data_IF_632267516309
#
_entry.id   IF_632267516309
#
_cell.length_a   1.000
_cell.length_b   1.000
_cell.length_c   1.000
_cell.angle_alpha   90.00
_cell.angle_beta   90.00
_cell.angle_gamma   90.00
#
_symmetry.space_group_name_H-M   'P 1'
#
loop_
_entity.id
_entity.type
_entity.pdbx_description
1 polymer ?
#
# COMPACT_ATOMS: atom_id res chain seq x y z
N UNK A 1 17.85 -7.20 -7.37
CA UNK A 1 16.40 -6.67 -6.39
C UNK A 1 16.83 -5.08 -5.76
N UNK A 2 16.55 -4.07 -5.92
CA UNK A 2 16.68 -3.34 -4.81
C UNK A 2 15.80 -3.67 -3.26
N UNK A 3 16.65 -3.68 -2.63
CA UNK A 3 16.72 -4.29 -1.46
C UNK A 3 15.19 -3.45 -0.53
N UNK A 4 13.96 -3.80 -1.13
CA UNK A 4 12.85 -3.05 -0.42
C UNK A 4 11.74 -4.42 0.21
N UNK A 5 11.66 -4.33 1.20
CA UNK A 5 10.99 -5.60 2.30
C UNK A 5 9.64 -4.93 2.87
N UNK A 6 8.64 -5.67 3.16
CA UNK A 6 7.84 -5.31 3.93
C UNK A 6 7.80 -6.58 4.77
N UNK A 7 7.08 -6.30 5.92
CA UNK A 7 7.25 -7.25 7.07
C UNK A 7 5.98 -7.06 8.12
N UNK A 8 5.29 -8.43 8.42
CA UNK A 8 4.42 -8.11 9.55
C UNK A 8 3.96 -9.30 10.33
N UNK A 9 3.97 -9.57 11.47
CA UNK A 9 4.02 -10.30 12.64
C UNK A 9 2.23 -11.51 12.53
N UNK A 10 2.25 -12.65 12.14
CA UNK A 10 1.54 -13.16 12.16
C UNK A 10 1.74 -14.64 13.51
N UNK A 11 1.02 -14.38 14.73
CA UNK A 11 1.70 -14.92 16.01
C UNK A 11 2.67 -14.75 16.15
N UNK A 12 3.49 -15.90 16.26
CA UNK A 12 5.23 -15.67 16.60
C UNK A 12 5.74 -15.79 15.74
N UNK A 13 5.23 -16.36 14.25
CA UNK A 13 5.67 -15.88 12.63
C UNK A 13 6.04 -14.73 12.30
N UNK A 14 6.93 -14.41 11.69
CA UNK A 14 7.42 -12.68 10.86
C UNK A 14 7.01 -13.32 9.60
N UNK A 15 5.86 -12.86 8.62
CA UNK A 15 5.74 -12.47 7.01
C UNK A 15 7.13 -11.41 6.52
N UNK A 16 7.36 -11.97 5.86
CA UNK A 16 8.49 -11.33 5.01
C UNK A 16 8.09 -11.32 3.48
N UNK A 17 7.93 -9.99 2.78
CA UNK A 17 7.38 -9.91 1.61
C UNK A 17 8.45 -8.83 0.68
N UNK A 18 8.77 -9.53 -0.31
CA UNK A 18 9.79 -8.84 -1.49
C UNK A 18 8.50 -7.91 -1.76
N UNK A 19 9.34 -7.13 -3.01
CA UNK A 19 8.27 -5.84 -3.61
C UNK A 19 7.66 -6.92 -4.82
N UNK A 20 8.25 -7.32 -5.06
CA UNK A 20 8.00 -8.55 -6.42
C UNK A 20 6.86 -9.55 -6.32
N UNK A 21 6.35 -9.38 -4.43
CA UNK A 21 4.89 -10.52 -4.34
C UNK A 21 6.06 -11.66 -3.86
N UNK A 22 6.94 -11.86 -3.49
CA UNK A 22 7.63 -13.28 -3.25
C UNK A 22 7.45 -13.47 -1.46
N UNK A 23 6.67 -13.93 -0.87
CA UNK A 23 6.75 -14.30 0.24
C UNK A 23 7.51 -15.63 1.12
N UNK A 24 7.78 -15.01 2.16
CA UNK A 24 8.70 -15.90 3.18
C UNK A 24 7.63 -15.83 4.42
N UNK A 25 7.71 -17.01 5.08
CA UNK A 25 7.51 -17.14 6.89
C UNK A 25 8.71 -17.15 7.71
N UNK A 26 9.32 -16.85 8.58
CA UNK A 26 10.43 -16.63 9.43
C UNK A 26 9.96 -17.13 10.48
N UNK A 27 10.47 -17.72 10.79
CA UNK A 27 10.17 -18.74 12.43
C UNK A 27 11.90 -18.03 13.26
N UNK A 28 11.49 -17.61 14.29
CA UNK A 28 12.66 -17.55 15.28
C UNK A 28 12.20 -18.90 16.65
N UNK A 29 13.45 -18.79 16.50
CA UNK A 29 13.38 -20.53 17.24
C UNK A 29 14.94 -20.52 17.93
N UNK A 30 15.02 -20.50 19.26
CA UNK A 30 16.35 -20.62 19.88
C UNK A 30 17.68 -20.01 19.39
N UNK A 31 17.27 -18.43 19.10
CA UNK A 31 17.84 -17.65 18.37
C UNK A 31 19.09 -18.03 17.22
N UNK A 32 18.05 -18.69 16.34
CA UNK A 32 17.72 -19.16 14.95
C UNK A 32 16.86 -18.79 13.86
N UNK A 33 17.35 -18.24 12.53
CA UNK A 33 16.15 -17.93 12.07
C UNK A 33 16.01 -18.92 10.99
N UNK A 34 14.90 -19.68 10.99
CA UNK A 34 14.74 -20.30 9.47
C UNK A 34 13.69 -19.94 8.42
N UNK A 35 14.00 -19.46 7.43
CA UNK A 35 13.42 -18.93 6.21
C UNK A 35 12.43 -19.91 5.51
N UNK A 36 11.12 -20.12 5.25
CA UNK A 36 10.55 -20.83 4.54
C UNK A 36 9.66 -19.98 2.97
N UNK A 37 9.82 -20.60 1.95
CA UNK A 37 8.49 -19.45 0.93
C UNK A 37 7.70 -20.15 1.04
N UNK A 38 6.80 -19.05 1.45
CA UNK A 38 4.82 -19.57 1.34
C UNK A 38 4.68 -19.50 -0.08
N UNK A 39 3.80 -20.11 -0.72
CA UNK A 39 2.92 -20.60 -1.79
C UNK A 39 1.87 -19.53 -1.84
N UNK A 40 2.36 -18.80 -2.78
CA UNK A 40 0.88 -18.11 -2.89
C UNK A 40 0.67 -17.06 -4.60
N UNK A 41 -0.51 -16.70 -5.10
CA UNK A 41 -0.42 -16.09 -5.91
C UNK A 41 -0.06 -14.91 -6.09
N UNK A 42 0.40 -14.19 -5.38
CA UNK A 42 0.86 -12.76 -5.05
C UNK A 42 1.99 -12.34 -6.18
N UNK A 43 2.56 -12.91 -6.76
CA UNK A 43 3.89 -12.66 -7.56
C UNK A 43 3.37 -12.40 -9.19
N UNK A 44 2.22 -14.04 -9.10
CA UNK A 44 1.84 -14.23 -10.57
C UNK A 44 0.83 -13.06 -10.74
N UNK A 45 0.07 -12.36 -10.01
CA UNK A 45 -0.74 -11.51 -9.97
C UNK A 45 -0.21 -9.88 -10.35
N UNK A 46 0.92 -10.05 -9.92
CA UNK A 46 1.89 -8.43 -9.98
C UNK A 46 2.56 -8.13 -11.44
N UNK A 47 3.32 -9.85 -12.03
CA UNK A 47 3.97 -9.46 -12.55
C UNK A 47 3.61 -9.71 -14.09
N UNK A 48 2.51 -10.16 -14.60
CA UNK A 48 1.85 -10.13 -16.01
C UNK A 48 1.80 -9.00 -16.19
N UNK A 49 1.57 -8.15 -15.52
CA UNK A 49 1.62 -6.78 -16.38
C UNK A 49 3.24 -5.42 -16.22
N UNK A 50 4.39 -6.36 -15.49
CA UNK A 50 6.03 -5.84 -15.56
C UNK A 50 6.63 -6.46 -16.78
N UNK A 51 6.44 -7.68 -17.26
CA UNK A 51 7.06 -8.63 -18.19
C UNK A 51 7.03 -7.51 -19.47
N UNK A 52 5.80 -7.30 -19.70
CA UNK A 52 5.45 -6.34 -20.73
C UNK A 52 5.86 -4.86 -21.16
N UNK A 53 6.71 -4.44 -19.67
CA UNK A 53 7.47 -2.92 -20.05
C UNK A 53 9.13 -2.83 -19.49
N UNK A 54 9.65 -3.98 -19.69
CA UNK A 54 10.55 -4.03 -18.99
C UNK A 54 11.78 -4.52 -20.01
N UNK A 55 11.83 -4.35 -21.47
CA UNK A 55 13.14 -4.32 -22.33
C UNK A 55 14.14 -3.04 -22.11
N UNK A 56 14.23 -2.58 -20.51
CA UNK A 56 15.10 -2.06 -20.43
C UNK A 56 15.58 -1.95 -18.99
N UNK A 57 16.47 -2.10 -18.08
CA UNK A 57 16.64 -2.19 -16.18
C UNK A 57 17.65 -0.58 -16.72
N UNK A 58 16.68 0.27 -16.43
CA UNK A 58 17.50 1.43 -16.25
C UNK A 58 16.87 1.92 -14.87
N UNK A 59 18.10 1.90 -14.00
CA UNK A 59 17.76 2.62 -12.67
C UNK A 59 16.83 3.89 -12.63
N UNK A 60 16.89 4.73 -13.48
CA UNK A 60 16.37 5.72 -13.68
C UNK A 60 14.90 6.17 -14.21
N UNK A 61 14.54 4.67 -15.32
CA UNK A 61 12.85 4.85 -15.64
C UNK A 61 12.21 4.38 -14.87
N UNK A 62 11.46 5.97 -14.59
CA UNK A 62 10.44 5.90 -13.83
C UNK A 62 9.03 4.66 -14.00
N UNK A 63 9.10 3.58 -14.97
CA UNK A 63 8.63 2.52 -15.22
C UNK A 63 9.37 1.19 -14.52
N UNK A 64 10.65 1.23 -13.51
CA UNK A 64 11.42 -0.03 -13.11
C UNK A 64 10.16 -0.60 -12.25
N UNK A 65 10.07 -2.06 -12.58
CA UNK A 65 9.84 -2.70 -11.39
C UNK A 65 9.66 -2.23 -9.67
N UNK A 66 10.38 -1.54 -9.50
CA UNK A 66 11.27 -1.60 -8.77
C UNK A 66 10.41 -0.12 -7.87
N UNK A 67 9.83 0.73 -8.57
CA UNK A 67 8.80 2.11 -8.41
C UNK A 67 7.26 1.60 -8.37
N UNK A 68 7.03 0.29 -8.55
CA UNK A 68 5.49 -0.22 -8.85
C UNK A 68 5.55 -1.66 -8.20
N UNK A 69 4.54 -2.19 -8.04
CA UNK A 69 4.83 -3.67 -7.13
C UNK A 69 3.97 -3.06 -5.38
N UNK A 70 4.23 -4.03 -4.59
CA UNK A 70 3.93 -4.14 -3.39
C UNK A 70 4.62 -2.38 -2.60
N UNK A 71 3.45 -2.05 -1.98
CA UNK A 71 3.61 -0.88 -1.41
C UNK A 71 3.54 -0.56 0.21
N UNK A 72 3.09 -2.14 1.00
CA UNK A 72 3.05 -2.30 1.70
C UNK A 72 2.07 -3.91 2.41
N UNK A 73 2.36 -4.28 3.72
CA UNK A 73 1.69 -5.58 3.69
C UNK A 73 1.27 -5.33 5.49
N UNK A 74 -0.07 -5.95 5.49
CA UNK A 74 -0.32 -5.48 7.26
C UNK A 74 -0.75 -6.94 7.40
N UNK A 75 -0.99 -7.29 8.83
CA UNK A 75 -1.66 -8.59 9.21
C UNK A 75 -2.90 -7.96 10.23
N UNK A 76 -4.16 -8.99 10.17
CA UNK A 76 -4.86 -8.67 11.36
C UNK A 76 -5.64 -9.82 11.42
N UNK A 77 -5.92 -10.30 12.61
CA UNK A 77 -6.42 -11.57 12.59
C UNK A 77 -5.55 -12.45 11.80
N UNK A 78 -6.06 -13.30 11.29
CA UNK A 78 -6.17 -14.12 10.18
C UNK A 78 -5.95 -14.24 8.57
N UNK A 79 -5.67 -12.71 8.31
CA UNK A 79 -5.68 -11.92 7.12
C UNK A 79 -4.72 -11.31 7.03
N UNK A 80 -3.99 -11.31 6.08
CA UNK A 80 -2.88 -10.41 5.29
C UNK A 80 -3.25 -9.64 4.02
N UNK A 81 -2.93 -8.46 4.62
CA UNK A 81 -3.40 -7.02 3.11
C UNK A 81 -2.50 -6.78 2.87
N UNK A 82 -2.28 -6.60 1.37
CA UNK A 82 -1.05 -6.19 0.63
C UNK A 82 -1.68 -5.03 0.03
N UNK A 83 -1.18 -4.06 0.11
CA UNK A 83 -1.07 -2.82 -0.84
C UNK A 83 -0.11 -2.81 -2.08
N UNK A 84 -0.77 -1.92 -3.57
CA UNK A 84 0.12 -2.02 -4.67
C UNK A 84 -0.62 -1.16 -5.77
N UNK A 85 0.25 -0.80 -6.56
CA UNK A 85 0.06 -0.15 -7.77
C UNK A 85 -0.61 -0.88 -8.78
N UNK A 86 -1.82 -1.01 -8.89
CA UNK A 86 -2.47 -1.51 -9.96
C UNK A 86 -1.94 -0.66 -11.36
N UNK A 87 -2.19 -1.72 -12.43
CA UNK A 87 -1.96 -1.03 -13.60
C UNK A 87 -3.84 -1.67 -14.35
N UNK A 88 -4.16 -0.70 -14.78
CA UNK A 88 -5.55 -0.67 -15.19
C UNK A 88 -5.56 -0.75 -16.84
N UNK A 89 -4.32 -1.10 -17.51
CA UNK A 89 -4.46 -0.98 -18.64
C UNK A 89 -4.17 0.50 -19.34
N UNK A 90 -3.77 0.57 -20.52
CA UNK A 90 -3.52 2.13 -21.09
C UNK A 90 -2.89 3.22 -20.33
N UNK A 91 -1.63 2.95 -19.68
CA UNK A 91 -1.06 3.71 -19.05
C UNK A 91 -1.95 4.02 -17.70
N UNK A 92 -2.90 3.36 -17.18
CA UNK A 92 -3.92 4.28 -15.96
C UNK A 92 -3.01 3.32 -14.97
N UNK A 93 -2.61 4.57 -13.49
CA UNK A 93 -2.35 3.63 -12.70
C UNK A 93 -3.09 4.27 -11.15
N UNK A 94 -3.28 3.20 -10.44
CA UNK A 94 -3.21 3.67 -9.00
C UNK A 94 -3.20 2.80 -7.90
N UNK A 95 -2.87 2.50 -6.64
CA UNK A 95 -3.13 2.17 -5.55
C UNK A 95 -4.44 1.21 -4.94
N UNK A 96 -4.03 0.00 -5.12
CA UNK A 96 -5.17 -0.84 -4.53
C UNK A 96 -4.93 -1.47 -3.21
N UNK A 97 -5.59 -2.25 -3.15
CA UNK A 97 -5.29 -3.72 -1.88
C UNK A 97 -5.92 -5.04 -2.41
N UNK A 98 -5.62 -5.56 -1.87
CA UNK A 98 -5.79 -7.02 -2.07
C UNK A 98 -5.69 -7.75 -0.13
N UNK A 99 -6.62 -8.81 -0.52
CA UNK A 99 -6.38 -9.66 0.78
C UNK A 99 -6.21 -11.29 0.62
N UNK A 100 -5.85 -12.32 1.48
CA UNK A 100 -5.92 -13.42 1.70
C UNK A 100 -6.06 -14.03 3.10
N UNK A 101 -6.84 -15.10 3.40
CA UNK A 101 -6.54 -15.54 4.46
C UNK A 101 -5.52 -16.43 4.60
N UNK A 102 -4.51 -16.45 5.94
CA UNK A 102 -3.66 -16.93 6.02
C UNK A 102 -4.17 -18.16 6.12
N UNK A 103 -3.09 -19.26 5.54
CA UNK A 103 -3.08 -20.64 5.31
C UNK A 103 -1.84 -21.71 4.52
N UNK A 104 -1.74 -22.28 4.49
CA UNK A 104 -0.76 -23.06 3.60
C UNK A 104 -0.56 -22.14 2.38
N UNK A 105 -1.03 -21.90 2.28
CA UNK A 105 -1.44 -21.01 0.73
C UNK A 105 -2.12 -19.94 0.82
N UNK A 106 -1.26 -18.98 0.17
CA UNK A 106 -2.35 -17.51 0.80
C UNK A 106 -2.31 -16.85 -1.06
N UNK A 107 -3.60 -16.85 -0.95
CA UNK A 107 -4.78 -16.77 -2.01
C UNK A 107 -5.36 -15.53 -2.25
N UNK A 108 -4.48 -14.62 -2.74
CA UNK A 108 -5.41 -12.88 -2.68
C UNK A 108 -6.37 -13.15 -3.72
N UNK A 109 -7.32 -12.16 -3.19
CA UNK A 109 -8.25 -11.82 -4.09
C UNK A 109 -8.12 -10.01 -4.06
N UNK A 110 -8.85 -8.83 -4.74
CA UNK A 110 -8.56 -7.50 -4.64
C UNK A 110 -9.96 -7.76 -3.47
N UNK A 111 -9.77 -6.19 -2.41
CA UNK A 111 -10.58 -6.04 -1.72
C UNK A 111 -11.01 -4.51 -2.12
N UNK A 112 -9.92 -3.57 -2.64
CA UNK A 112 -10.03 -2.58 -2.94
C UNK A 112 -9.79 -2.23 -4.15
N UNK A 113 -9.92 -1.36 -5.06
CA UNK A 113 -9.81 -1.13 -6.38
C UNK A 113 -10.34 0.85 -6.47
N UNK A 114 -9.82 1.60 -6.24
CA UNK A 114 -10.17 2.92 -7.01
C UNK A 114 -11.07 3.02 -8.62
N UNK A 115 -11.69 3.81 -8.40
CA UNK A 115 -12.56 3.91 -9.66
C UNK A 115 -11.98 5.17 -10.52
N UNK A 116 -10.99 5.89 -10.26
CA UNK A 116 -10.31 6.98 -11.14
C UNK A 116 -8.56 6.52 -10.50
N UNK A 117 -8.16 6.83 -11.77
CA UNK A 117 -7.09 6.88 -12.68
C UNK A 117 -5.97 7.66 -12.42
N UNK A 118 -4.77 7.61 -12.12
CA UNK A 118 -3.41 8.75 -12.65
C UNK A 118 -2.89 7.86 -14.11
N UNK A 119 -2.99 9.10 -14.96
CA UNK A 119 -2.19 8.60 -16.39
C UNK A 119 -0.84 8.74 -16.18
N UNK A 120 -0.07 7.83 -16.81
CA UNK A 120 1.51 7.98 -16.91
C UNK A 120 2.34 9.12 -18.28
N UNK A 121 0.93 9.04 -18.99
CA UNK A 121 1.13 10.51 -19.70
C UNK A 121 1.63 11.62 -19.43
N UNK A 122 0.89 11.91 -18.38
CA UNK A 122 1.39 13.35 -17.76
C UNK A 122 2.24 13.47 -17.35
N UNK A 123 3.00 14.43 -17.53
CA UNK A 123 4.50 15.31 -17.79
C UNK A 123 5.07 14.90 -16.71
N UNK A 124 4.48 15.05 -15.52
CA UNK A 124 5.47 14.72 -14.56
C UNK A 124 5.07 13.27 -13.22
N UNK A 125 4.18 12.10 -13.96
CA UNK A 125 3.84 11.04 -13.29
C UNK A 125 4.71 10.44 -12.53
N UNK A 126 4.80 9.91 -11.24
CA UNK A 126 5.91 9.47 -10.48
C UNK A 126 4.91 8.13 -9.54
N UNK A 127 5.36 7.36 -9.55
CA UNK A 127 4.43 5.87 -9.23
C UNK A 127 5.44 5.90 -7.72
N UNK A 128 6.63 6.65 -7.41
CA UNK A 128 7.35 6.74 -5.72
C UNK A 128 6.10 7.47 -5.27
N UNK A 129 5.40 8.64 -5.72
CA UNK A 129 4.76 8.93 -4.86
C UNK A 129 3.21 8.06 -5.04
N UNK A 130 2.95 6.93 -4.38
CA UNK A 130 1.80 6.14 -4.44
C UNK A 130 1.41 6.28 -3.33
N UNK A 131 1.83 6.93 -2.22
CA UNK A 131 1.46 6.27 -0.50
C UNK A 131 1.71 4.71 -0.37
N UNK A 132 0.39 4.23 0.09
CA UNK A 132 0.66 3.05 0.36
C UNK A 132 0.49 2.12 1.30
N UNK A 133 0.72 2.74 2.31
CA UNK A 133 0.74 1.84 3.70
C UNK A 133 -1.01 1.94 4.25
N UNK A 134 -0.70 0.57 5.03
CA UNK A 134 -1.94 0.15 5.17
C UNK A 134 -1.56 -0.16 6.74
N UNK A 135 -2.78 0.50 7.97
CA UNK A 135 -2.98 -0.14 9.01
C UNK A 135 -4.47 -0.33 9.73
N UNK A 136 -4.46 -1.42 10.28
CA UNK A 136 -6.32 -1.55 11.38
C UNK A 136 -6.43 -0.24 11.22
N UNK A 137 -7.65 -0.59 11.83
CA UNK A 137 -8.51 1.46 11.96
C UNK A 137 -9.73 0.73 12.44
N UNK A 138 -10.17 1.04 13.57
CA UNK A 138 -10.87 0.82 14.49
C UNK A 138 -11.13 -1.11 14.16
N UNK A 139 -12.39 -1.66 14.34
CA UNK A 139 -12.87 -3.05 14.29
C UNK A 139 -12.98 -3.82 12.42
N UNK A 140 -13.31 -2.89 11.84
CA UNK A 140 -13.93 -3.27 10.62
C UNK A 140 -13.20 -2.82 9.47
N UNK A 141 -12.17 -1.64 9.36
CA UNK A 141 -11.44 -1.09 8.63
C UNK A 141 -10.53 -1.31 8.71
N UNK A 142 -10.05 -0.66 7.43
CA UNK A 142 -8.29 -0.47 7.44
C UNK A 142 -8.15 1.07 7.12
N UNK A 143 -6.92 1.23 7.55
CA UNK A 143 -6.60 2.91 6.91
C UNK A 143 -5.59 2.60 5.47
N UNK A 144 -5.55 3.28 4.45
CA UNK A 144 -4.66 3.27 3.51
C UNK A 144 -3.97 4.89 2.81
N UNK A 145 -3.33 4.78 3.07
CA UNK A 145 -2.35 6.09 2.37
C UNK A 145 -2.41 6.27 1.23
N UNK A 146 -2.58 7.19 0.33
CA UNK A 146 -2.92 7.24 -1.38
C UNK A 146 -2.24 8.72 -1.58
N UNK A 147 -1.04 8.41 -2.03
CA UNK A 147 -0.04 9.54 -2.94
C UNK A 147 -0.63 10.53 -4.04
N UNK A 148 -0.49 11.69 -4.32
CA UNK A 148 -0.47 12.14 -5.31
C UNK A 148 0.12 11.69 -7.10
N UNK A 149 0.71 11.40 -7.01
CA UNK A 149 1.74 10.53 -7.76
C UNK A 149 1.99 11.94 -9.06
N UNK A 150 2.44 12.94 -8.28
CA UNK A 150 2.32 14.48 -8.94
C UNK A 150 1.26 15.03 -9.42
N UNK A 151 -0.16 14.23 -9.44
CA UNK A 151 -1.03 14.89 -9.66
C UNK A 151 -2.06 16.20 -8.60
N UNK A 152 -0.98 17.11 -8.49
CA UNK A 152 -1.34 18.03 -7.53
C UNK A 152 -2.82 18.24 -6.85
N UNK A 153 -3.44 18.58 -8.15
CA UNK A 153 -4.74 19.21 -8.08
C UNK A 153 -5.75 17.79 -7.58
N UNK A 154 -5.46 16.79 -8.17
CA UNK A 154 -6.13 15.64 -7.21
C UNK A 154 -6.23 15.33 -5.55
N UNK A 155 -4.77 15.90 -4.90
CA UNK A 155 -5.05 16.02 -3.64
C UNK A 155 -6.02 16.78 -2.84
N UNK A 156 -6.61 17.82 -3.22
CA UNK A 156 -7.70 18.81 -2.75
C UNK A 156 -8.99 17.98 -3.70
N UNK A 157 -9.12 17.36 -4.46
CA UNK A 157 -10.30 16.94 -5.04
C UNK A 157 -10.94 15.74 -4.00
N UNK A 158 -12.45 16.21 -3.62
CA UNK A 158 -12.93 14.62 -2.89
C UNK A 158 -14.18 13.72 -4.28
N UNK A 159 -13.63 14.24 -5.51
CA UNK A 159 -13.91 13.05 -6.58
C UNK A 159 -12.26 12.04 -6.90
N UNK A 160 -11.44 12.26 -6.09
CA UNK A 160 -10.24 11.73 -6.45
C UNK A 160 -10.07 11.12 -5.01
N UNK A 161 -9.67 9.57 -5.06
CA UNK A 161 -8.78 9.29 -3.92
C UNK A 161 -7.15 9.07 -3.57
N UNK A 162 -6.82 10.49 -4.78
CA UNK A 162 -5.35 10.31 -4.73
C UNK A 162 -4.97 11.67 -4.04
N UNK A 163 -3.83 11.76 -3.19
CA UNK A 163 -3.52 12.19 -1.94
C UNK A 163 -4.26 12.52 -0.80
N UNK A 164 -4.76 11.26 -0.53
CA UNK A 164 -5.36 11.07 0.43
C UNK A 164 -5.12 9.86 1.70
N UNK A 165 -5.90 10.01 2.54
CA UNK A 165 -5.83 8.61 3.53
C UNK A 165 -7.75 8.29 3.66
N UNK A 166 -7.46 7.04 3.22
CA UNK A 166 -8.99 6.55 3.03
C UNK A 166 -9.17 5.56 4.07
N UNK A 167 -10.48 5.00 4.51
CA UNK A 167 -10.92 3.87 5.24
C UNK A 167 -11.29 3.24 4.66
N UNK A 168 -10.89 1.73 4.71
CA UNK A 168 -11.69 0.66 3.64
C UNK A 168 -12.21 0.11 4.56
N UNK A 169 -13.33 -0.69 4.19
CA UNK A 169 -14.16 -1.94 5.25
C UNK A 169 -13.46 -2.76 4.73
N UNK A 170 -13.02 -3.99 5.66
CA UNK A 170 -12.35 -5.05 5.37
C UNK A 170 -12.88 -6.23 5.06
N UNK A 171 -14.76 -6.23 4.85
CA UNK A 171 -15.66 -7.02 4.25
C UNK A 171 -15.77 -7.36 2.75
N UNK A 172 -15.84 -5.55 2.56
CA UNK A 172 -17.04 -5.56 1.16
C UNK A 172 -15.58 -4.25 0.37
N UNK A 173 -14.99 -4.15 0.55
CA UNK A 173 -13.98 -2.94 0.17
C UNK A 173 -14.73 -1.42 -0.03
N UNK A 174 -15.89 -1.53 0.46
CA UNK A 174 -16.24 -0.01 0.79
C UNK A 174 -15.46 1.11 1.22
N UNK A 175 -15.28 1.96 0.77
CA UNK A 175 -14.64 3.22 1.49
C UNK A 175 -14.72 4.51 1.45
N UNK A 176 -14.71 5.46 2.78
CA UNK A 176 -14.52 7.26 2.73
C UNK A 176 -13.23 7.36 2.87
N UNK A 177 -13.14 8.90 2.16
CA UNK A 177 -11.68 9.64 2.46
C UNK A 177 -12.22 10.30 3.89
N UNK A 178 -10.70 9.45 4.54
CA UNK A 178 -10.71 10.20 6.13
C UNK A 178 -10.32 11.41 6.13
N UNK A 179 -9.14 11.76 5.38
CA UNK A 179 -7.63 13.16 4.99
C UNK A 179 -7.80 13.24 3.82
N UNK A 180 -7.36 14.23 3.26
CA UNK A 180 -6.87 14.95 2.16
C UNK A 180 -5.97 16.30 2.33
N UNK A 181 -5.58 16.26 1.02
CA UNK A 181 -4.33 16.93 0.93
C UNK A 181 -2.26 16.45 1.14
N UNK A 182 -2.80 15.31 0.97
CA UNK A 182 -1.73 14.48 0.87
C UNK A 182 -0.60 14.25 0.09
N UNK A 183 0.81 14.90 -0.16
CA UNK A 183 1.89 14.62 -1.20
C UNK A 183 1.79 13.18 -1.18
N UNK A 184 2.59 12.66 -0.58
CA UNK A 184 3.17 11.42 -0.66
C UNK A 184 3.72 11.05 0.73
N UNK A 185 1.98 10.75 1.39
CA UNK A 185 2.11 10.11 2.90
C UNK A 185 2.96 8.38 3.07
N UNK A 186 4.22 7.70 3.43
CA UNK A 186 5.01 6.98 3.34
C UNK A 186 5.21 6.28 4.59
N UNK A 187 4.14 6.72 5.89
CA UNK A 187 4.41 6.47 7.42
C UNK A 187 2.90 6.44 7.85
N UNK A 188 2.60 6.09 8.17
CA UNK A 188 1.52 5.36 8.85
C UNK A 188 1.19 4.58 10.31
N UNK A 189 0.44 4.93 11.51
CA UNK A 189 -0.17 4.25 12.58
C UNK A 189 -1.24 4.90 12.93
N UNK A 190 -2.04 3.54 13.89
CA UNK A 190 -3.11 4.17 14.34
C UNK A 190 -3.30 4.16 15.86
N UNK A 191 -3.67 4.91 16.98
CA UNK A 191 -3.95 4.46 18.04
C UNK A 191 -5.30 4.29 18.18
N UNK A 192 -5.96 2.71 19.06
CA UNK A 192 -7.22 2.57 19.01
C UNK A 192 -8.03 3.45 20.08
N UNK A 193 -7.08 3.59 21.63
CA UNK A 193 -7.39 3.70 22.34
C UNK A 193 -7.75 5.40 22.42
N UNK A 194 -7.12 6.01 21.87
CA UNK A 194 -7.29 7.30 21.85
C UNK A 194 -7.73 8.07 20.60
N UNK A 195 -8.10 7.08 19.56
CA UNK A 195 -8.92 7.12 18.20
C UNK A 195 -8.21 8.37 17.30
N UNK A 196 -6.63 8.29 17.07
CA UNK A 196 -6.28 8.79 16.70
C UNK A 196 -5.23 8.13 15.58
N UNK A 197 -4.99 8.70 14.71
CA UNK A 197 -3.68 8.20 13.40
C UNK A 197 -2.47 9.27 13.29
N UNK A 198 -1.51 8.68 13.09
CA UNK A 198 0.00 9.71 12.76
C UNK A 198 0.12 9.01 11.50
N UNK A 199 0.58 10.48 10.53
CA UNK A 199 1.44 9.89 9.40
C UNK A 199 2.00 10.55 9.51
N UNK A 200 3.67 10.28 8.29
CA UNK A 200 4.55 10.83 8.11
C UNK A 200 4.42 10.74 5.91
N UNK A 201 4.79 12.14 6.00
CA UNK A 201 4.88 12.42 4.36
C UNK A 201 5.92 12.51 3.84
N UNK A 202 6.88 12.91 2.61
CA UNK A 202 7.53 13.60 1.63
C UNK A 202 6.70 14.68 1.16
N UNK A 203 7.07 16.20 2.10
CA UNK A 203 6.59 17.64 1.49
C UNK A 203 7.31 17.59 0.38
N UNK A 204 7.25 19.19 -0.38
CA UNK A 204 7.80 20.07 -1.57
C UNK A 204 8.84 20.39 -0.50
N UNK A 205 10.42 20.18 -1.39
CA UNK A 205 11.66 21.58 -1.12
C UNK A 205 11.77 21.22 0.26
N UNK A 206 11.57 20.01 1.12
CA UNK A 206 12.47 20.04 2.45
C UNK A 206 10.90 20.08 3.52
N UNK A 207 9.25 20.33 3.03
CA UNK A 207 8.47 20.58 3.68
C UNK A 207 8.03 18.96 4.13
N UNK A 208 8.85 18.14 4.27
CA UNK A 208 8.67 17.05 5.17
C UNK A 208 7.56 17.13 6.38
N UNK A 209 6.36 16.24 6.42
CA UNK A 209 5.64 16.51 7.66
C UNK A 209 5.67 15.07 8.70
N UNK A 210 5.00 15.16 9.86
CA UNK A 210 4.38 14.39 10.55
C UNK A 210 2.80 15.02 10.96
N UNK A 211 1.90 14.02 10.64
CA UNK A 211 0.14 14.76 10.69
C UNK A 211 -0.41 13.83 11.75
N UNK A 212 -0.35 14.74 13.14
CA UNK A 212 -1.45 14.26 13.90
C UNK A 212 -3.21 14.67 13.12
N UNK A 213 -3.72 13.30 13.52
CA UNK A 213 -4.73 13.40 13.12
C UNK A 213 -6.25 12.71 13.96
N UNK A 214 -6.76 13.40 15.10
CA UNK A 214 -7.44 13.60 15.89
C UNK A 214 -9.12 12.98 15.10
N UNK A 215 -9.37 11.52 15.77
CA UNK A 215 -10.46 11.42 14.66
C UNK A 215 -11.65 11.72 15.30
N UNK A 216 -11.86 13.09 15.29
CA UNK A 216 -13.50 13.36 15.67
C UNK A 216 -14.89 12.75 15.17
N UNK A 217 -15.31 11.97 15.58
CA UNK A 217 -16.09 11.70 15.38
C UNK A 217 -17.21 12.04 16.30
N UNK A 218 -17.30 13.20 16.05
CA UNK A 218 -18.69 13.72 16.81
C UNK A 218 -18.62 15.44 16.78
N UNK A 219 -17.74 15.99 16.26
CA UNK A 219 -17.63 17.24 16.41
C UNK A 219 -18.98 18.04 15.12
N UNK A 220 -20.04 18.22 15.09
CA UNK A 220 -21.21 18.21 13.99
C UNK A 220 -20.22 19.93 13.80
#
# INVERSE_FOLDING_TARGET
>A
EVNTAYIDFHNEDLLYTTKSGIIFRVKISDKKLSLSPVKSNLSEYLLKKFEEKNASINYYNPYSVSKFGIKDIHIDDNYIYASYIEDFGSNLYNTSVIKAEIKDSLIFKKLFSPKNYISSKMKEFSPIQSGGRIRNFKNDSLLLTIGEYRDRSAAQSLKSVNGKIISINKKNGGYRIVSLGHRNPQGLDYYNEEDYYVSTEHGPFGGDEINFNINTAGQK
#
